data_IF_901157274482
#
_entry.id   IF_901157274482
#
_cell.length_a   1.000
_cell.length_b   1.000
_cell.length_c   1.000
_cell.angle_alpha   90.00
_cell.angle_beta   90.00
_cell.angle_gamma   90.00
#
_symmetry.space_group_name_H-M   'P 1'
#
loop_
_entity.id
_entity.type
_entity.pdbx_description
1 polymer ?
#
# COMPACT_ATOMS: atom_id res chain seq x y z
N UNK A 1 23.05 -9.78 -7.04
CA UNK A 1 21.11 -10.07 -6.87
C UNK A 1 21.12 -9.26 -6.26
N UNK A 2 19.24 -9.27 -6.32
CA UNK A 2 18.32 -8.10 -6.06
C UNK A 2 17.65 -7.75 -4.68
N UNK A 3 17.45 -6.81 -4.28
CA UNK A 3 17.65 -6.80 -3.06
C UNK A 3 16.02 -6.94 -2.42
N UNK A 4 15.88 -7.66 -1.52
CA UNK A 4 14.86 -7.90 -0.60
C UNK A 4 14.71 -6.70 0.27
N UNK A 5 13.13 -6.41 -0.63
CA UNK A 5 12.25 -4.88 0.23
C UNK A 5 11.04 -6.01 0.54
N UNK A 6 11.28 -6.22 1.99
CA UNK A 6 10.26 -6.68 2.44
C UNK A 6 9.21 -6.57 3.34
N UNK A 7 7.79 -6.35 2.70
CA UNK A 7 6.32 -5.28 3.41
C UNK A 7 6.10 -7.01 4.37
N UNK A 8 5.65 -6.61 6.22
CA UNK A 8 5.24 -7.21 6.86
C UNK A 8 3.48 -6.28 7.15
N UNK A 9 2.93 -7.61 6.03
CA UNK A 9 1.14 -7.04 6.29
C UNK A 9 0.41 -7.92 7.80
N UNK A 10 -0.24 -6.62 8.44
CA UNK A 10 -1.40 -7.62 9.25
C UNK A 10 -1.97 -8.30 8.66
N UNK A 11 -2.66 -9.73 9.51
CA UNK A 11 -4.09 -10.26 8.81
C UNK A 11 -4.41 -9.37 7.80
N UNK A 12 -5.39 -8.52 8.71
CA UNK A 12 -5.99 -7.34 8.85
C UNK A 12 -6.31 -6.72 7.29
N UNK A 13 -4.85 -6.01 6.94
CA UNK A 13 -4.05 -5.60 6.20
C UNK A 13 -3.58 -6.44 4.66
N UNK A 14 -3.64 -7.52 4.58
CA UNK A 14 -3.72 -8.30 3.67
C UNK A 14 -5.07 -8.51 2.83
N UNK A 15 -6.03 -8.95 3.96
CA UNK A 15 -7.49 -9.04 3.57
C UNK A 15 -7.71 -7.60 2.86
N UNK A 16 -7.27 -6.80 2.97
CA UNK A 16 -7.84 -5.09 2.82
C UNK A 16 -7.42 -4.88 1.81
N UNK A 17 -5.91 -5.11 1.32
CA UNK A 17 -5.43 -5.65 -0.14
C UNK A 17 -6.03 -6.52 -1.04
N UNK A 18 -6.51 -7.61 -0.56
CA UNK A 18 -6.88 -8.50 -1.14
C UNK A 18 -8.34 -8.33 -1.97
N UNK A 19 -9.38 -7.21 -0.74
CA UNK A 19 -10.44 -7.27 -1.35
C UNK A 19 -10.28 -5.80 -2.40
N UNK A 20 -9.06 -4.87 -2.48
CA UNK A 20 -9.13 -3.87 -3.09
C UNK A 20 -8.84 -4.48 -5.18
N UNK A 21 -8.92 -5.76 -5.25
CA UNK A 21 -8.73 -6.70 -6.60
C UNK A 21 -10.47 -6.52 -7.13
N UNK A 22 -11.17 -6.56 -6.01
CA UNK A 22 -12.62 -6.50 -6.78
C UNK A 22 -13.58 -5.67 -6.99
N UNK A 23 -13.17 -4.59 -5.59
CA UNK A 23 -13.60 -3.05 -5.67
C UNK A 23 -13.87 -2.36 -6.89
N UNK A 24 -14.39 -1.05 -6.62
CA UNK A 24 -14.03 -0.33 -7.72
C UNK A 24 -13.46 0.93 -7.88
N UNK A 25 -11.85 0.76 -7.78
CA UNK A 25 -11.09 1.52 -7.99
C UNK A 25 -10.38 1.43 -9.01
N UNK A 26 -9.49 2.53 -9.60
CA UNK A 26 -8.71 2.35 -10.28
C UNK A 26 -7.40 1.17 -10.53
N UNK A 27 -7.32 0.51 -11.59
CA UNK A 27 -6.24 -0.49 -11.84
C UNK A 27 -5.22 -0.48 -11.18
N UNK A 28 -4.53 0.81 -11.50
CA UNK A 28 -3.51 1.27 -10.94
C UNK A 28 -3.48 1.35 -9.58
N UNK A 29 -4.19 1.29 -8.86
CA UNK A 29 -4.47 1.40 -7.25
C UNK A 29 -4.52 -0.17 -6.76
N UNK A 30 -4.91 -1.54 -7.87
CA UNK A 30 -5.30 -3.26 -7.74
C UNK A 30 -3.45 -3.38 -7.65
N UNK A 31 -3.15 -2.89 -8.83
CA UNK A 31 -1.79 -3.21 -9.27
C UNK A 31 -0.68 -3.06 -8.01
N UNK A 32 -0.46 -1.64 -7.72
CA UNK A 32 0.07 -1.51 -6.31
C UNK A 32 -0.29 -2.38 -4.98
N UNK A 33 -1.88 -2.29 -4.52
CA UNK A 33 -1.87 -3.25 -3.63
C UNK A 33 -0.89 -4.90 -3.97
N UNK A 34 -1.22 -5.59 -5.25
CA UNK A 34 -0.79 -6.74 -5.56
C UNK A 34 0.43 -6.58 -5.00
N UNK A 35 1.51 -5.70 -5.77
CA UNK A 35 2.93 -5.47 -5.35
C UNK A 35 2.68 -5.92 -4.17
N UNK A 36 2.48 -4.90 -3.05
CA UNK A 36 2.42 -4.80 -1.65
C UNK A 36 2.19 -6.34 -1.48
N UNK A 37 1.47 -7.20 -1.26
CA UNK A 37 1.19 -8.42 -1.16
C UNK A 37 1.85 -9.38 -1.74
N UNK A 38 2.71 -9.28 -2.83
CA UNK A 38 3.55 -9.66 -3.66
C UNK A 38 4.78 -9.68 -2.40
N UNK A 39 5.60 -8.81 -1.96
CA UNK A 39 6.57 -8.36 -1.55
C UNK A 39 6.42 -8.90 0.32
N UNK A 40 5.20 -8.76 0.65
CA UNK A 40 5.16 -9.89 1.95
C UNK A 40 5.02 -11.07 1.68
N UNK A 41 4.54 -11.81 0.48
CA UNK A 41 4.86 -13.25 0.37
C UNK A 41 6.02 -13.81 0.11
N UNK A 42 7.06 -12.50 -0.09
CA UNK A 42 8.71 -12.88 -0.18
C UNK A 42 9.17 -12.80 -1.55
N UNK A 43 8.49 -12.19 -2.23
CA UNK A 43 8.75 -12.37 -3.64
C UNK A 43 9.92 -10.87 -3.76
N UNK A 44 11.09 -11.17 -4.37
CA UNK A 44 12.28 -10.08 -5.04
C UNK A 44 11.45 -9.19 -6.00
N UNK A 45 11.79 -7.70 -5.16
CA UNK A 45 11.32 -6.76 -6.59
C UNK A 45 11.53 -6.85 -7.50
N UNK A 46 12.90 -7.36 -8.23
CA UNK A 46 12.90 -7.98 -9.68
C UNK A 46 12.19 -9.04 -10.52
N UNK A 47 11.58 -9.75 -9.50
CA UNK A 47 11.04 -10.79 -9.75
C UNK A 47 9.28 -10.17 -9.91
N UNK A 48 8.77 -9.19 -8.84
CA UNK A 48 7.12 -8.21 -9.17
C UNK A 48 7.85 -7.50 -10.26
N UNK A 49 8.91 -6.49 -9.97
CA UNK A 49 8.84 -5.75 -11.59
C UNK A 49 8.58 -6.74 -12.87
N UNK A 50 9.39 -7.46 -13.35
CA UNK A 50 8.95 -8.53 -14.32
C UNK A 50 7.78 -8.93 -14.55
N UNK A 51 6.92 -9.72 -13.44
CA UNK A 51 5.91 -9.95 -13.17
C UNK A 51 4.66 -8.87 -14.18
N UNK A 52 4.67 -7.80 -13.47
CA UNK A 52 4.62 -6.15 -14.12
C UNK A 52 4.33 -5.70 -15.20
N UNK A 53 5.94 -6.14 -15.98
CA UNK A 53 6.39 -5.23 -16.86
C UNK A 53 6.52 -3.81 -16.46
N UNK A 54 7.08 -3.45 -15.00
CA UNK A 54 7.40 -2.25 -14.50
C UNK A 54 9.26 -2.14 -14.32
N UNK A 55 9.84 -1.09 -13.65
CA UNK A 55 11.16 -0.99 -13.76
C UNK A 55 10.92 -1.46 -12.21
N UNK A 56 12.52 -2.08 -11.86
CA UNK A 56 12.48 -2.02 -10.04
C UNK A 56 12.25 -0.90 -8.99
N UNK A 57 12.67 0.49 -9.79
CA UNK A 57 12.57 1.38 -8.94
C UNK A 57 11.08 1.84 -8.91
N UNK A 58 10.44 1.64 -9.55
CA UNK A 58 8.96 1.63 -9.58
C UNK A 58 8.28 1.11 -8.33
N UNK A 59 8.51 -0.40 -8.18
CA UNK A 59 8.03 -0.89 -7.45
C UNK A 59 8.57 -0.72 -5.34
N UNK A 60 10.10 -0.47 -5.74
CA UNK A 60 10.76 0.04 -5.23
C UNK A 60 9.92 1.82 -4.12
N UNK A 61 9.39 2.07 -5.06
CA UNK A 61 8.70 3.55 -4.70
C UNK A 61 7.18 3.00 -4.39
N UNK A 62 6.76 2.32 -4.76
CA UNK A 62 5.51 1.56 -4.34
C UNK A 62 5.35 1.16 -2.61
N UNK A 63 6.81 0.32 -2.35
CA UNK A 63 6.83 -0.75 -1.15
C UNK A 63 7.89 1.03 -0.08
N UNK A 64 8.10 1.45 -0.38
CA UNK A 64 8.56 2.89 0.42
C UNK A 64 7.46 4.03 0.84
N UNK A 65 6.35 4.33 -0.53
CA UNK A 65 5.39 4.56 -0.28
C UNK A 65 4.00 3.66 0.64
N UNK A 66 4.23 2.74 0.57
CA UNK A 66 3.17 2.01 1.81
C UNK A 66 3.82 1.52 3.31
N UNK A 67 5.44 1.93 3.44
CA UNK A 67 5.92 2.06 4.64
C UNK A 67 5.72 3.32 5.37
N UNK A 68 5.50 4.61 4.30
CA UNK A 68 5.56 5.72 4.99
C UNK A 68 4.10 6.02 5.27
N UNK A 69 2.72 5.61 4.49
CA UNK A 69 1.59 6.69 4.09
C UNK A 69 1.24 4.89 4.36
N UNK A 70 1.24 4.07 4.28
CA UNK A 70 0.08 2.66 4.41
C UNK A 70 -0.80 2.62 3.31
N UNK A 71 -2.34 2.57 3.39
CA UNK A 71 -3.43 2.24 2.88
C UNK A 71 -3.40 3.58 1.42
N UNK A 72 -3.61 5.16 2.43
CA UNK A 72 -3.10 5.93 1.40
C UNK A 72 -1.82 6.56 0.42
N UNK A 73 -1.28 5.69 0.68
CA UNK A 73 0.14 5.22 -0.10
C UNK A 73 -0.01 4.55 -1.07
N UNK A 74 -1.16 3.85 -1.59
CA UNK A 74 -1.96 3.13 -2.59
C UNK A 74 -2.10 4.17 -4.23
N UNK A 75 -3.31 5.81 -3.18
CA UNK A 75 -3.61 6.82 -4.58
C UNK A 75 -2.16 7.60 -4.27
N UNK A 76 -2.59 8.19 -5.94
CA UNK A 76 -1.93 8.98 -6.22
C UNK A 76 -2.70 10.58 -5.32
N UNK A 77 -1.27 11.43 -4.96
CA UNK A 77 -1.41 12.65 -4.25
C UNK A 77 -1.93 13.51 -5.84
N UNK A 78 -2.85 14.26 -5.65
CA UNK A 78 -3.28 15.25 -6.83
C UNK A 78 -1.74 16.44 -6.89
N UNK A 79 -1.25 15.90 -8.24
CA UNK A 79 -0.24 16.91 -8.66
C UNK A 79 -0.78 18.23 -8.70
N UNK A 80 0.33 19.26 -8.49
CA UNK A 80 0.22 20.82 -8.94
C UNK A 80 -0.53 21.36 -10.23
N UNK A 81 -1.07 20.17 -10.85
CA UNK A 81 -1.37 20.70 -12.30
C UNK A 81 -3.02 20.06 -12.83
N UNK A 82 -3.70 19.03 -11.85
CA UNK A 82 -4.94 18.00 -12.38
C UNK A 82 -5.53 18.12 -11.07
N UNK A 83 -6.88 18.38 -11.13
CA UNK A 83 -7.79 17.53 -10.22
C UNK A 83 -7.50 15.59 -10.46
N UNK A 84 -6.87 15.18 -9.45
CA UNK A 84 -7.30 14.02 -9.04
C UNK A 84 -8.52 14.28 -8.90
N UNK A 85 -9.53 13.02 -9.42
CA UNK A 85 -10.80 12.45 -8.76
C UNK A 85 -10.63 11.79 -7.95
N UNK A 86 -10.67 12.76 -6.90
CA UNK A 86 -10.92 12.08 -5.63
C UNK A 86 -12.60 12.29 -5.98
N UNK A 87 -13.25 10.93 -6.22
CA UNK A 87 -14.30 10.23 -6.38
C UNK A 87 -14.10 10.48 -4.88
N UNK A 88 -15.66 11.19 -4.43
CA UNK A 88 -16.26 10.92 -3.13
C UNK A 88 -16.63 10.01 -2.45
N UNK A 89 -16.78 8.88 -3.15
CA UNK A 89 -16.92 7.33 -3.68
C UNK A 89 -15.41 7.00 -2.47
N UNK A 90 -14.78 7.73 -2.78
CA UNK A 90 -12.60 7.08 -2.50
C UNK A 90 -12.45 7.55 -0.71
N UNK A 91 -13.26 8.42 -0.06
CA UNK A 91 -13.31 9.22 0.94
C UNK A 91 -14.15 8.66 1.48
N UNK A 92 -15.24 8.07 1.19
CA UNK A 92 -16.19 7.35 2.20
C UNK A 92 -15.84 5.84 2.45
N UNK A 93 -15.21 5.53 1.47
CA UNK A 93 -14.48 4.17 1.89
C UNK A 93 -12.90 4.25 2.37
N UNK A 94 -12.69 5.16 2.62
CA UNK A 94 -11.36 5.29 3.93
C UNK A 94 -12.14 5.49 5.08
N UNK A 95 -12.95 6.48 5.42
CA UNK A 95 -13.94 7.09 6.12
C UNK A 95 -14.66 5.88 7.28
N UNK A 96 -15.20 5.14 6.37
CA UNK A 96 -15.70 3.44 7.02
C UNK A 96 -14.45 2.43 7.50
N UNK A 97 -13.54 2.55 6.67
CA UNK A 97 -12.34 1.80 7.17
C UNK A 97 -11.59 2.17 8.01
N UNK A 98 -11.48 3.94 8.30
CA UNK A 98 -11.07 4.15 9.42
C UNK A 98 -11.62 4.36 10.84
N UNK A 99 -13.27 4.06 10.54
CA UNK A 99 -14.35 4.12 11.59
C UNK A 99 -14.31 2.58 12.69
N UNK A 100 -13.71 1.62 11.98
CA UNK A 100 -13.63 0.55 11.62
C UNK A 100 -12.13 0.46 12.75
N UNK A 101 -11.43 1.24 12.52
CA UNK A 101 -9.80 0.88 13.56
C UNK A 101 -10.02 1.50 14.56
N UNK A 102 -10.15 1.60 16.17
CA UNK A 102 -9.32 2.31 17.04
C UNK A 102 -7.74 2.44 16.83
N UNK A 103 -7.32 3.09 16.16
CA UNK A 103 -6.21 3.93 17.05
C UNK A 103 -5.18 3.96 16.38
N UNK A 104 -4.78 5.49 16.02
CA UNK A 104 -4.09 5.87 16.06
C UNK A 104 -2.87 5.59 16.73
N UNK A 105 -1.62 5.46 15.70
CA UNK A 105 -0.14 5.23 16.63
C UNK A 105 0.55 6.11 15.71
N UNK A 106 1.04 7.02 16.53
CA UNK A 106 2.58 7.95 16.01
C UNK A 106 3.87 7.58 16.75
N UNK A 107 4.77 7.77 16.43
CA UNK A 107 6.23 7.16 15.82
C UNK A 107 6.90 7.20 17.50
N UNK A 108 6.28 7.21 18.40
CA UNK A 108 6.69 7.00 20.08
C UNK A 108 6.52 5.69 20.59
N UNK A 109 5.80 4.57 19.66
CA UNK A 109 4.89 3.98 20.48
C UNK A 109 6.04 2.12 20.39
N UNK A 110 7.21 2.18 19.80
CA UNK A 110 8.50 0.85 19.53
C UNK A 110 9.12 0.59 20.26
N UNK A 111 8.96 1.55 21.37
CA UNK A 111 10.30 1.51 22.72
C UNK A 111 10.30 0.56 23.19
N UNK A 112 8.95 0.11 24.34
CA UNK A 112 8.02 -0.93 25.10
C UNK A 112 7.63 -1.94 24.96
N UNK A 113 9.12 -2.92 24.08
CA UNK A 113 8.45 -4.15 24.12
C UNK A 113 9.85 -5.51 23.97
N UNK A 114 11.07 -4.50 24.47
CA UNK A 114 12.45 -5.16 25.03
C UNK A 114 12.82 -4.19 26.37
N UNK A 115 12.55 -4.45 27.57
CA UNK A 115 13.14 -3.81 29.18
C UNK A 115 12.25 -4.14 30.05
#
# INVERSE_FOLDING_TARGET
>A
MGSRLRVFLTPEQDKTLFHLRTADVPQKVKDRAEVIRLSAHGWYVEKIAAHFHWTAQTVREVLHRWEHLGLEGLWEKPGRGGKSRWAEADMVFLEKCLEQEPRTYNSVQLEVLNG
#
